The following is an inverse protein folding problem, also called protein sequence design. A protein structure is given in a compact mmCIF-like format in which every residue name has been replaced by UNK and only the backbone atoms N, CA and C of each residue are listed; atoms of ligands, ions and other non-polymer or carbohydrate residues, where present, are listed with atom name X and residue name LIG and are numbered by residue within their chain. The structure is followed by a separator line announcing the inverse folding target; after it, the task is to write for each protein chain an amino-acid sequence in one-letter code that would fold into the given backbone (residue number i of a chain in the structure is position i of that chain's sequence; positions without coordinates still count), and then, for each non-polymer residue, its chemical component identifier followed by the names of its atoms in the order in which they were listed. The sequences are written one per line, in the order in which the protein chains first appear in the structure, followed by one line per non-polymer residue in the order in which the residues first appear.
data_IF_537774550229
#
_entry.id   IF_537774550229
#
_cell.length_a   1.000
_cell.length_b   1.000
_cell.length_c   1.000
_cell.angle_alpha   90.00
_cell.angle_beta   90.00
_cell.angle_gamma   90.00
#
_symmetry.space_group_name_H-M   'P 1'
#
loop_
_entity.id
_entity.type
_entity.pdbx_description
1 polymer ?
#
# COMPACT_ATOMS: atom_id res chain seq x y z
N UNK A 1 4.89 25.31 -1.19
CA UNK A 1 4.54 26.18 -0.17
C UNK A 1 5.96 24.63 0.77
N UNK A 2 6.67 23.59 1.11
CA UNK A 2 7.66 22.98 1.54
C UNK A 2 8.84 23.69 1.72
N UNK A 3 9.10 23.53 -0.28
CA UNK A 3 10.49 23.85 -0.46
C UNK A 3 10.66 25.63 0.20
N UNK A 4 9.90 26.69 0.65
CA UNK A 4 9.48 27.79 1.05
C UNK A 4 9.91 27.79 2.43
N UNK A 5 9.80 27.03 3.41
CA UNK A 5 9.78 26.45 4.95
C UNK A 5 11.22 26.05 5.34
N UNK A 6 11.50 24.83 3.91
CA UNK A 6 12.79 24.68 4.64
C UNK A 6 13.53 25.19 4.78
N UNK A 7 14.90 24.88 5.71
CA UNK A 7 16.04 25.47 5.48
C UNK A 7 17.21 25.81 3.94
N UNK A 8 16.70 23.98 3.48
CA UNK A 8 17.69 23.41 2.20
C UNK A 8 16.70 22.89 1.77
N UNK A 9 16.58 23.01 0.39
CA UNK A 9 15.99 22.36 -1.02
C UNK A 9 16.89 21.54 -2.09
N UNK A 10 16.58 20.69 -2.14
CA UNK A 10 17.54 20.02 -3.05
C UNK A 10 16.55 19.31 -4.36
N UNK A 11 17.02 19.76 -5.61
CA UNK A 11 15.70 19.20 -6.72
C UNK A 11 16.41 18.08 -7.18
N UNK A 12 15.66 17.32 -7.10
CA UNK A 12 15.35 15.81 -7.91
C UNK A 12 15.72 15.95 -9.42
N UNK A 13 15.63 16.68 -9.64
CA UNK A 13 15.44 17.28 -11.56
C UNK A 13 14.12 17.09 -11.80
N UNK A 14 14.21 15.77 -13.14
CA UNK A 14 13.16 15.96 -14.01
C UNK A 14 11.58 15.44 -13.39
N UNK A 15 11.05 15.56 -13.69
CA UNK A 15 9.84 14.57 -12.36
C UNK A 15 9.66 13.29 -12.91
N UNK A 16 10.11 12.55 -14.54
CA UNK A 16 10.04 11.57 -14.95
C UNK A 16 11.23 11.20 -15.65
N UNK A 17 11.89 10.12 -15.26
CA UNK A 17 12.94 9.64 -15.49
C UNK A 17 13.24 8.07 -16.36
N UNK A 18 13.94 8.10 -16.96
CA UNK A 18 14.02 6.44 -17.61
C UNK A 18 14.52 5.48 -16.29
N UNK A 19 14.22 4.41 -16.61
CA UNK A 19 14.67 3.29 -15.39
C UNK A 19 15.20 2.75 -16.41
N UNK A 20 16.68 1.86 -15.75
CA UNK A 20 17.34 0.88 -16.46
C UNK A 20 17.07 0.08 -17.77
N UNK A 21 15.63 -0.37 -17.00
CA UNK A 21 14.63 -0.95 -17.74
C UNK A 21 13.97 -0.81 -19.16
N UNK A 22 14.20 0.42 -19.26
CA UNK A 22 13.80 1.40 -20.23
C UNK A 22 12.22 1.79 -19.70
N UNK A 23 11.78 1.78 -19.11
CA UNK A 23 10.26 2.73 -18.60
C UNK A 23 10.74 3.70 -18.08
N UNK A 24 9.59 4.70 -17.81
CA UNK A 24 9.40 6.00 -17.45
C UNK A 24 9.35 5.91 -15.72
N UNK A 25 9.81 6.07 -15.18
CA UNK A 25 9.62 6.40 -13.41
C UNK A 25 9.38 7.41 -12.86
N UNK A 26 8.68 8.32 -11.69
CA UNK A 26 8.22 9.01 -10.95
C UNK A 26 10.26 9.60 -10.24
N UNK A 27 11.03 10.63 -10.78
CA UNK A 27 12.31 10.97 -10.47
C UNK A 27 12.61 10.67 -8.79
N UNK A 28 11.09 10.58 -7.99
CA UNK A 28 10.89 10.59 -6.16
C UNK A 28 10.66 9.50 -5.99
N UNK A 29 11.11 8.27 -6.49
CA UNK A 29 11.13 6.88 -6.28
C UNK A 29 12.52 6.21 -7.14
N UNK A 30 13.45 7.44 -7.43
CA UNK A 30 15.01 7.04 -7.96
C UNK A 30 15.62 6.89 -6.42
N UNK A 31 16.33 5.49 -6.05
CA UNK A 31 16.85 5.28 -5.23
C UNK A 31 18.39 5.92 -5.75
N UNK A 32 19.09 6.18 -6.88
CA UNK A 32 20.37 7.10 -6.65
C UNK A 32 20.42 8.17 -7.08
N UNK A 33 18.72 9.09 -7.33
CA UNK A 33 18.84 10.38 -6.60
C UNK A 33 18.35 10.95 -5.34
N UNK A 34 17.60 9.84 -4.86
CA UNK A 34 17.50 10.24 -3.31
C UNK A 34 19.12 9.91 -2.70
N UNK A 35 19.43 8.69 -2.49
CA UNK A 35 21.28 8.84 -2.13
C UNK A 35 22.29 10.12 -2.62
N UNK A 36 21.79 10.50 -3.79
CA UNK A 36 22.81 11.59 -4.01
C UNK A 36 22.23 13.09 -3.35
N UNK A 37 20.87 13.19 -2.87
CA UNK A 37 20.07 14.05 -1.87
C UNK A 37 20.71 13.89 -0.49
N UNK A 38 20.30 12.87 -0.15
CA UNK A 38 20.48 12.55 1.13
C UNK A 38 22.42 12.88 1.75
N UNK A 39 23.00 12.24 0.59
CA UNK A 39 24.95 12.61 1.04
C UNK A 39 25.21 13.48 0.66
N UNK A 40 24.59 15.08 -0.47
CA UNK A 40 24.28 16.23 -0.42
C UNK A 40 24.05 17.28 0.35
N UNK A 41 22.66 16.73 1.23
CA UNK A 41 22.36 17.13 2.42
C UNK A 41 23.22 16.84 3.87
N UNK A 42 23.81 15.97 3.69
CA UNK A 42 24.62 15.37 4.78
C UNK A 42 22.85 15.17 5.12
N UNK A 43 22.13 14.58 4.93
CA UNK A 43 20.98 14.16 6.13
C UNK A 43 20.85 12.84 7.40
N UNK A 44 20.74 13.74 8.62
CA UNK A 44 21.20 12.68 9.38
C UNK A 44 19.77 11.75 9.68
N UNK A 45 18.70 12.35 9.35
CA UNK A 45 17.44 11.35 9.43
C UNK A 45 16.57 11.65 7.78
N UNK A 46 15.75 10.68 7.70
CA UNK A 46 14.61 10.83 6.50
C UNK A 46 13.45 10.93 6.65
N UNK A 47 12.62 11.85 7.04
CA UNK A 47 11.08 11.67 6.88
C UNK A 47 9.96 11.21 5.68
N UNK A 48 10.10 10.26 5.07
CA UNK A 48 9.42 10.32 3.78
C UNK A 48 8.06 11.19 3.58
N UNK A 49 7.40 11.14 4.71
CA UNK A 49 5.72 11.67 4.61
C UNK A 49 4.72 10.68 4.28
N UNK A 50 4.16 11.33 2.94
CA UNK A 50 2.78 10.75 2.51
C UNK A 50 3.54 10.35 0.97
N UNK A 51 3.30 9.33 0.89
CA UNK A 51 3.61 9.23 -0.78
C UNK A 51 4.30 7.74 -0.95
N UNK A 52 5.27 7.32 -2.00
CA UNK A 52 5.39 6.22 -2.50
C UNK A 52 6.51 6.12 -1.88
N UNK A 53 7.53 6.55 -1.62
CA UNK A 53 8.81 6.28 -0.90
C UNK A 53 8.30 5.82 0.60
N UNK A 54 7.52 6.49 1.12
CA UNK A 54 7.19 5.73 2.50
C UNK A 54 6.76 4.51 2.57
N UNK A 55 6.65 3.54 1.50
CA UNK A 55 6.08 2.47 1.74
C UNK A 55 7.53 1.77 0.66
N UNK A 56 8.51 2.02 0.27
CA UNK A 56 9.13 1.19 -0.19
C UNK A 56 10.38 1.31 0.73
N UNK A 57 10.49 -0.30 0.96
CA UNK A 57 11.38 -0.90 2.07
C UNK A 57 12.93 -0.37 1.21
N UNK A 58 13.24 -0.22 -0.09
CA UNK A 58 14.56 -0.26 -0.40
C UNK A 58 15.10 0.72 -0.22
N UNK A 59 14.23 1.77 -0.27
CA UNK A 59 14.82 3.01 0.41
C UNK A 59 14.68 3.70 2.22
N UNK A 60 14.16 2.39 2.50
CA UNK A 60 14.79 2.27 3.86
C UNK A 60 16.11 1.68 4.54
N UNK A 61 16.35 0.26 3.26
CA UNK A 61 17.38 -0.17 3.26
C UNK A 61 18.67 1.14 2.82
N UNK A 62 18.28 1.88 2.00
CA UNK A 62 18.94 3.01 1.43
C UNK A 62 19.66 3.53 2.74
N UNK A 63 18.63 4.14 3.72
CA UNK A 63 19.22 5.18 4.79
C UNK A 63 19.93 4.41 5.73
N UNK A 64 19.58 3.27 6.15
CA UNK A 64 20.32 1.94 6.64
C UNK A 64 21.89 2.01 6.25
N UNK A 65 21.97 1.56 4.89
CA UNK A 65 23.58 1.32 4.31
C UNK A 65 23.99 2.95 4.84
N UNK A 66 23.50 4.27 4.69
CA UNK A 66 23.53 5.52 4.55
C UNK A 66 24.25 5.89 6.27
N UNK A 67 23.49 4.87 6.88
CA UNK A 67 23.58 5.41 8.63
C UNK A 67 22.58 6.90 8.60
N UNK A 68 21.81 6.67 8.12
CA UNK A 68 20.69 7.98 8.05
C UNK A 68 19.37 7.05 8.42
N UNK A 69 18.83 8.06 9.66
CA UNK A 69 18.18 7.22 10.50
C UNK A 69 16.41 6.95 9.48
N UNK A 70 15.99 6.18 8.92
CA UNK A 70 14.61 6.10 8.57
C UNK A 70 13.54 6.64 9.57
N UNK A 71 12.63 7.28 9.08
CA UNK A 71 11.98 7.69 10.33
C UNK A 71 10.26 6.82 9.78
N UNK A 72 10.26 5.75 10.19
CA UNK A 72 9.28 4.99 9.44
C UNK A 72 9.35 3.90 10.27
N UNK A 73 8.64 2.58 9.68
CA UNK A 73 8.82 1.17 9.93
C UNK A 73 9.91 0.27 9.11
N UNK A 74 10.88 -0.43 9.92
CA UNK A 74 12.00 -1.09 9.37
C UNK A 74 11.32 -1.93 7.92
N UNK A 75 12.80 -1.49 7.17
CA UNK A 75 12.69 -2.93 5.82
C UNK A 75 12.15 -4.56 5.83
N UNK A 76 11.87 -5.16 6.73
CA UNK A 76 11.40 -5.89 7.27
C UNK A 76 9.91 -6.38 7.53
N UNK A 77 9.41 -4.92 8.56
CA UNK A 77 7.89 -5.03 8.76
C UNK A 77 7.38 -4.44 7.73
N UNK A 78 8.01 -3.69 6.66
CA UNK A 78 7.22 -3.45 5.27
C UNK A 78 7.25 -3.87 4.33
N UNK A 79 8.18 -4.99 4.17
CA UNK A 79 8.10 -6.53 3.40
C UNK A 79 6.90 -7.11 3.69
N UNK A 80 6.99 -7.49 4.95
CA UNK A 80 5.91 -8.51 5.91
C UNK A 80 4.34 -7.73 5.42
N UNK A 81 4.25 -6.44 5.30
CA UNK A 81 3.04 -5.90 5.52
C UNK A 81 2.68 -4.91 4.12
N UNK A 82 3.45 -5.24 3.44
CA UNK A 82 3.45 -4.73 1.93
C UNK A 82 2.74 -5.04 1.08
N UNK A 83 2.55 -6.30 1.49
CA UNK A 83 1.77 -7.84 0.07
C UNK A 83 0.83 -8.25 1.23
N UNK A 84 -0.34 -7.96 0.34
CA UNK A 84 -2.31 -7.85 1.13
C UNK A 84 -2.07 -9.71 1.42
N UNK A 85 -1.48 -9.99 0.73
CA UNK A 85 -1.84 -11.68 0.84
C UNK A 85 -1.11 -11.97 2.39
N UNK A 86 0.45 -11.52 2.46
CA UNK A 86 1.33 -11.88 3.09
C UNK A 86 0.64 -10.93 4.61
N UNK A 87 0.24 -9.73 4.52
CA UNK A 87 -0.53 -9.06 5.58
C UNK A 87 -1.50 -10.36 6.42
N UNK A 88 -2.55 -10.52 5.15
CA UNK A 88 -3.73 -10.97 5.70
C UNK A 88 -3.41 -12.92 6.37
N UNK A 89 -1.99 -13.52 5.82
CA UNK A 89 -1.59 -14.58 6.47
C UNK A 89 -1.22 -14.63 7.66
N UNK A 90 -0.74 -13.16 8.00
CA UNK A 90 -0.13 -12.46 9.15
C UNK A 90 -1.14 -13.08 10.42
N UNK A 91 -1.83 -11.69 9.54
CA UNK A 91 -3.21 -11.80 10.61
C UNK A 91 -4.07 -12.85 11.40
N UNK A 92 -4.13 -13.73 10.26
CA UNK A 92 -4.89 -15.04 10.67
C UNK A 92 -3.44 -16.08 11.52
N UNK A 93 -2.74 -16.08 11.17
CA UNK A 93 -1.45 -16.61 12.25
C UNK A 93 -1.66 -15.88 13.37
N UNK A 94 -1.79 -14.75 13.82
CA UNK A 94 -1.87 -14.16 15.11
C UNK A 94 -3.20 -14.09 15.72
N UNK A 95 -4.26 -15.22 15.22
CA UNK A 95 -5.75 -14.60 15.46
C UNK A 95 -6.95 -13.90 15.65
N UNK A 96 -5.88 -12.92 14.60
CA UNK A 96 -6.81 -11.47 14.45
C UNK A 96 -8.02 -11.80 13.35
N UNK A 97 -9.17 -11.75 13.41
CA UNK A 97 -10.46 -11.18 12.26
C UNK A 97 -9.82 -10.92 10.40
N UNK A 98 -10.00 -11.62 9.60
CA UNK A 98 -9.44 -10.91 8.43
C UNK A 98 -10.99 -11.13 7.30
N UNK A 99 -11.21 -10.35 6.92
CA UNK A 99 -12.63 -10.52 5.34
C UNK A 99 -12.14 -11.75 5.27
N UNK A 100 -13.13 -12.18 4.84
CA UNK A 100 -13.19 -13.87 4.34
C UNK A 100 -12.63 -13.53 2.82
N UNK A 101 -11.68 -14.68 2.52
CA UNK A 101 -10.74 -14.49 1.40
C UNK A 101 -10.15 -15.73 0.63
N UNK A 102 -10.07 -15.66 -0.14
CA UNK A 102 -9.93 -17.54 -1.19
C UNK A 102 -8.58 -17.94 -0.44
N UNK A 103 -8.08 -17.31 0.36
CA UNK A 103 -6.76 -18.30 0.60
C UNK A 103 -5.09 -18.08 -0.18
N UNK A 104 -5.68 -17.99 -1.50
CA UNK A 104 -4.93 -17.74 -2.41
C UNK A 104 -5.35 -16.99 -3.48
N UNK A 105 -4.03 -16.67 -4.57
CA UNK A 105 -4.20 -15.79 -5.46
C UNK A 105 -4.99 -16.75 -6.82
N UNK A 106 -5.69 -15.74 -7.46
CA UNK A 106 -6.33 -16.65 -8.50
C UNK A 106 -5.78 -16.75 -10.00
N UNK A 107 -4.91 -17.92 -9.87
CA UNK A 107 -4.41 -18.23 -10.86
C UNK A 107 -5.07 -17.97 -12.81
N UNK A 108 -6.45 -18.73 -12.72
CA UNK A 108 -6.93 -18.53 -13.32
C UNK A 108 -8.28 -17.78 -13.74
N UNK A 109 -9.15 -17.49 -15.21
CA UNK A 109 -10.67 -17.05 -14.82
C UNK A 109 -11.62 -18.45 -14.28
N UNK A 110 -11.24 -19.16 -14.51
CA UNK A 110 -12.23 -21.00 -13.68
C UNK A 110 -11.66 -20.69 -12.06
N UNK A 111 -10.43 -20.88 -11.89
CA UNK A 111 -9.88 -20.62 -10.44
C UNK A 111 -10.70 -19.58 -9.92
N UNK A 112 -11.05 -18.33 -10.22
CA UNK A 112 -11.31 -16.97 -9.57
C UNK A 112 -12.99 -17.42 -9.19
N UNK A 113 -13.36 -18.17 -10.65
CA UNK A 113 -15.09 -18.49 -10.35
C UNK A 113 -15.13 -19.71 -9.50
N UNK A 114 -14.03 -20.40 -9.01
CA UNK A 114 -14.65 -21.69 -7.77
C UNK A 114 -14.45 -20.91 -6.64
N UNK A 115 -13.64 -19.83 -6.53
CA UNK A 115 -13.14 -19.38 -5.34
C UNK A 115 -13.92 -18.33 -4.93
N UNK A 116 -14.53 -17.35 -5.68
CA UNK A 116 -16.21 -16.71 -5.60
C UNK A 116 -17.33 -17.08 -5.88
N UNK A 117 -17.35 -18.48 -6.50
CA UNK A 117 -18.20 -19.52 -5.70
C UNK A 117 -18.32 -20.03 -4.07
N UNK A 118 -17.24 -19.98 -3.71
CA UNK A 118 -17.19 -20.50 -2.37
C UNK A 118 -17.35 -19.25 -1.39
N UNK A 119 -16.76 -18.15 -1.76
CA UNK A 119 -17.02 -17.10 -1.01
C UNK A 119 -18.11 -16.51 -0.93
N UNK A 120 -19.23 -16.31 -2.14
CA UNK A 120 -20.30 -16.23 -2.13
C UNK A 120 -20.16 -14.65 -2.16
N UNK A 121 -21.10 -14.02 -3.57
CA UNK A 121 -21.39 -12.51 -4.14
C UNK A 121 -21.79 -12.06 -3.02
N UNK A 122 -21.87 -10.55 -3.24
CA UNK A 122 -20.49 -9.74 -3.92
C UNK A 122 -19.04 -10.25 -3.10
N UNK A 123 -18.26 -10.42 -4.65
CA UNK A 123 -16.67 -10.37 -4.17
C UNK A 123 -16.29 -8.65 -4.64
N UNK A 124 -14.51 -8.89 -3.75
CA UNK A 124 -14.08 -7.78 -4.71
C UNK A 124 -12.67 -8.80 -5.07
N UNK A 125 -12.59 -7.97 -6.35
CA UNK A 125 -11.04 -8.61 -6.78
C UNK A 125 -9.89 -7.66 -6.27
N UNK A 126 -9.07 -7.71 -5.69
CA UNK A 126 -8.17 -7.28 -5.06
C UNK A 126 -6.39 -7.25 -6.07
N UNK A 127 -5.97 -6.40 -6.64
CA UNK A 127 -4.52 -6.92 -6.79
C UNK A 127 -3.26 -7.20 -5.66
N UNK A 128 -2.57 -7.62 -5.65
CA UNK A 128 -1.54 -8.25 -4.15
C UNK A 128 -0.34 -7.07 -4.04
N UNK A 129 -0.29 -6.33 -5.01
CA UNK A 129 0.44 -5.05 -5.37
C UNK A 129 -0.39 -4.21 -5.00
N UNK A 130 -0.46 -2.90 -4.39
CA UNK A 130 -1.54 -2.24 -4.91
C UNK A 130 -1.56 -1.02 -3.52
N UNK A 131 -1.44 0.35 -4.08
CA UNK A 131 -1.39 1.34 -3.71
C UNK A 131 -2.46 1.99 -4.06
N UNK A 132 -3.29 2.73 -3.21
CA UNK A 132 -4.70 3.97 -3.02
C UNK A 132 -5.45 3.32 -4.25
N UNK A 133 -6.14 2.15 -3.85
CA UNK A 133 -7.32 1.13 -4.02
C UNK A 133 -7.43 1.15 -5.90
N UNK A 134 -5.62 1.37 -6.51
CA UNK A 134 -5.64 0.60 -7.55
C UNK A 134 -5.60 -0.82 -7.46
N UNK A 135 -6.22 -1.32 -8.92
CA UNK A 135 -5.98 -2.91 -8.73
C UNK A 135 -7.48 -3.53 -8.03
N UNK A 136 -8.48 -2.61 -7.77
CA UNK A 136 -9.64 -2.90 -7.07
C UNK A 136 -11.02 -3.13 -7.77
N UNK A 137 -11.81 -3.88 -8.01
CA UNK A 137 -13.03 -3.81 -8.63
C UNK A 137 -14.05 -4.94 -8.49
N UNK A 138 -14.89 -4.49 -8.08
CA UNK A 138 -16.43 -5.04 -7.32
C UNK A 138 -16.69 -6.39 -8.38
N UNK A 139 -17.00 -7.54 -7.75
CA UNK A 139 -17.88 -8.39 -8.98
C UNK A 139 -19.23 -8.86 -7.97
N UNK A 140 -20.49 -8.15 -8.76
CA UNK A 140 -21.79 -8.40 -7.61
C UNK A 140 -22.44 -9.78 -8.30
N UNK A 141 -22.13 -10.41 -9.40
CA UNK A 141 -22.45 -11.80 -10.02
C UNK A 141 -21.41 -12.49 -10.01
N UNK A 142 -21.61 -13.62 -10.79
CA UNK A 142 -20.62 -14.83 -11.70
C UNK A 142 -20.71 -13.56 -13.31
N UNK A 143 -21.77 -13.61 -13.37
CA UNK A 143 -21.57 -12.67 -14.88
C UNK A 143 -20.78 -11.09 -15.10
N UNK A 144 -20.11 -10.87 -13.76
CA UNK A 144 -19.39 -9.68 -14.17
C UNK A 144 -18.23 -9.95 -13.41
N UNK A 145 -17.68 -11.07 -12.89
CA UNK A 145 -16.42 -11.46 -12.63
C UNK A 145 -15.44 -11.24 -13.66
N UNK A 146 -15.68 -11.98 -14.70
CA UNK A 146 -14.61 -11.83 -15.93
C UNK A 146 -14.09 -11.09 -16.27
N UNK A 147 -15.09 -9.40 -16.33
CA UNK A 147 -14.86 -8.19 -16.51
C UNK A 147 -13.92 -7.46 -15.22
N UNK A 148 -14.40 -7.92 -13.91
CA UNK A 148 -13.41 -7.17 -12.99
C UNK A 148 -12.26 -7.89 -13.14
N UNK A 149 -12.20 -9.12 -13.19
CA UNK A 149 -10.76 -10.16 -13.10
C UNK A 149 -9.67 -8.95 -14.84
N UNK A 150 -10.47 -8.98 -15.71
CA UNK A 150 -9.55 -7.93 -16.71
C UNK A 150 -8.95 -7.12 -16.11
N UNK A 151 -10.26 -6.14 -16.03
CA UNK A 151 -9.98 -5.16 -15.16
C UNK A 151 -8.74 -4.50 -13.93
N UNK A 152 -9.23 -5.22 -12.58
CA UNK A 152 -8.12 -5.28 -12.56
C UNK A 152 -6.66 -5.73 -12.64
N UNK A 153 -6.48 -6.89 -13.05
CA UNK A 153 -4.86 -7.16 -13.84
C UNK A 153 -4.53 -5.94 -14.62
N UNK A 154 -5.06 -5.62 -15.17
CA UNK A 154 -4.86 -4.94 -16.65
C UNK A 154 -4.34 -3.49 -15.85
N UNK A 155 -4.86 -2.91 -14.86
CA UNK A 155 -4.59 -2.13 -14.21
C UNK A 155 -3.37 -2.22 -13.24
N UNK A 156 -3.11 -3.48 -12.26
CA UNK A 156 -1.98 -3.45 -11.50
C UNK A 156 -0.86 -3.91 -12.73
N UNK A 157 -0.95 -4.78 -13.63
CA UNK A 157 0.17 -5.07 -14.70
C UNK A 157 0.77 -3.39 -14.90
N UNK A 158 -0.57 -2.36 -15.36
CA UNK A 158 0.10 -0.89 -15.81
C UNK A 158 0.58 -0.09 -14.71
N UNK A 159 0.11 -0.54 -13.64
CA UNK A 159 0.82 0.53 -12.39
C UNK A 159 2.06 -0.10 -11.68
N UNK A 160 2.32 -1.73 -11.28
CA UNK A 160 2.92 -2.55 -10.64
C UNK A 160 3.74 -3.29 -11.02
N UNK A 161 3.56 -3.29 -12.62
CA UNK A 161 4.32 -4.36 -13.21
C UNK A 161 3.86 -5.37 -12.69
N UNK A 162 3.05 -6.09 -12.33
CA UNK A 162 2.36 -7.52 -11.40
C UNK A 162 0.91 -7.36 -11.91
N UNK A 163 0.33 -8.72 -12.26
CA UNK A 163 -1.04 -9.32 -12.68
C UNK A 163 -1.97 -10.09 -11.85
N UNK A 164 -1.27 -10.20 -10.39
CA UNK A 164 -1.65 -11.00 -9.59
C UNK A 164 -2.62 -10.47 -8.50
N UNK A 165 -4.02 -11.48 -8.93
CA UNK A 165 -4.81 -10.79 -8.03
C UNK A 165 -5.35 -12.14 -7.35
N UNK A 166 -5.88 -11.51 -5.99
CA UNK A 166 -7.07 -12.41 -5.30
C UNK A 166 -8.55 -12.13 -4.71
N UNK A 167 -9.58 -12.84 -4.44
CA UNK A 167 -10.61 -12.46 -3.92
C UNK A 167 -10.85 -12.35 -2.42
N UNK A 168 -11.75 -11.67 -2.09
CA UNK A 168 -12.30 -11.63 -1.23
C UNK A 168 -13.64 -11.55 -1.17
N UNK A 169 -14.31 -11.40 0.47
CA UNK A 169 -16.25 -11.02 0.28
C UNK A 169 -15.81 -9.73 0.36
N UNK A 170 -17.07 -8.88 -0.32
CA UNK A 170 -17.37 -7.73 0.11
C UNK A 170 -18.33 -7.48 1.06
N UNK A 171 -17.30 -6.44 2.02
CA UNK A 171 -18.40 -5.93 2.76
C UNK A 171 -19.26 -5.03 2.74
N UNK A 172 -20.61 -5.15 2.69
CA UNK A 172 -21.33 -3.51 2.55
C UNK A 172 -22.10 -3.15 3.90
N UNK A 173 -21.85 -1.93 4.11
CA UNK A 173 -22.35 -0.81 5.04
C UNK A 173 -21.37 -1.16 5.99
N UNK A 174 -19.94 -1.41 5.96
CA UNK A 174 -19.32 -1.20 7.36
C UNK A 174 -18.68 0.20 7.26
N UNK A 175 -18.42 -0.22 8.17
CA UNK A 175 -17.30 1.68 8.97
C UNK A 175 -15.87 1.01 8.28
N UNK A 176 -14.83 2.32 7.99
CA UNK A 176 -13.77 2.04 7.77
C UNK A 176 -12.98 2.74 9.31
N UNK A 177 -12.27 2.27 9.86
CA UNK A 177 -11.83 2.42 11.18
C UNK A 177 -10.37 2.13 11.19
N UNK A 178 -8.90 2.93 11.03
CA UNK A 178 -7.64 2.87 11.21
C UNK A 178 -7.14 3.47 12.44
N UNK A 179 -6.53 2.81 12.71
CA UNK A 179 -5.59 3.07 14.15
C UNK A 179 -3.92 3.12 14.03
N UNK A 180 -3.51 4.10 14.20
CA UNK A 180 -2.08 4.89 13.88
C UNK A 180 -1.39 3.97 15.42
N UNK A 181 -0.69 3.35 14.57
CA UNK A 181 0.33 2.89 15.29
C UNK A 181 2.22 3.33 15.08
N UNK A 182 2.31 3.81 16.54
CA UNK A 182 4.07 4.14 16.29
C UNK A 182 4.99 3.08 17.27
N UNK A 183 5.85 2.99 16.78
CA UNK A 183 6.95 2.52 17.57
C UNK A 183 8.37 2.68 17.62
N UNK A 184 9.51 2.71 18.64
CA UNK A 184 10.44 3.08 18.69
C UNK A 184 11.18 2.08 18.44
N UNK A 185 12.77 1.93 18.41
CA UNK A 185 13.88 1.33 18.56
C UNK A 185 13.65 0.56 19.61
N UNK A 186 13.69 0.40 21.20
CA UNK A 186 13.98 -0.04 22.19
C UNK A 186 12.47 -1.02 22.56
N UNK A 187 11.59 -1.21 21.54
CA UNK A 187 10.54 -1.95 21.56
C UNK A 187 9.16 -1.59 22.23
N UNK A 188 9.34 -0.04 22.36
CA UNK A 188 7.78 0.56 22.71
C UNK A 188 6.83 0.47 21.67
N UNK A 189 5.74 0.58 21.83
CA UNK A 189 4.62 0.50 20.74
C UNK A 189 3.47 1.42 21.62
N UNK A 190 2.98 2.21 20.72
CA UNK A 190 2.13 2.66 21.11
C UNK A 190 0.96 3.11 19.58
N UNK A 191 -0.64 2.23 20.64
CA UNK A 191 -1.36 2.70 19.53
C UNK A 191 -1.97 3.98 19.93
N UNK A 192 -2.44 4.89 18.77
CA UNK A 192 -3.25 6.32 18.84
C UNK A 192 -4.43 6.10 18.72
N UNK A 193 -5.59 7.13 19.14
CA UNK A 193 -6.60 7.20 19.43
C UNK A 193 -7.24 6.70 17.53
N UNK A 194 -8.45 6.04 17.36
CA UNK A 194 -8.88 5.23 16.29
C UNK A 194 -9.18 6.55 15.38
N UNK A 195 -9.29 6.30 14.40
CA UNK A 195 -10.01 7.73 13.36
C UNK A 195 -10.54 6.64 12.38
N UNK A 196 -12.06 7.62 12.12
CA UNK A 196 -13.11 7.20 11.52
C UNK A 196 -12.57 7.87 9.82
N UNK A 197 -12.29 7.15 8.63
CA UNK A 197 -11.85 7.16 7.58
C UNK A 197 -13.36 6.05 6.43
N UNK A 198 -14.56 6.31 7.03
CA UNK A 198 -15.81 5.83 5.79
C UNK A 198 -15.86 6.42 4.84
N UNK A 199 -15.80 8.30 4.61
CA UNK A 199 -16.42 8.58 3.93
C UNK A 199 -15.33 8.92 2.49
N UNK A 200 -15.74 8.22 1.40
CA UNK A 200 -14.40 7.97 0.52
C UNK A 200 -14.55 8.28 -0.56
N UNK A 201 -14.16 8.72 -1.38
CA UNK A 201 -14.03 8.40 -3.01
C UNK A 201 -13.60 7.71 -3.90
N UNK A 202 -14.24 6.38 -4.92
CA UNK A 202 -12.98 5.75 -5.25
C UNK A 202 -12.04 4.83 -4.49
N UNK A 203 -12.52 4.16 -3.35
CA UNK A 203 -11.32 3.91 -2.23
C UNK A 203 -10.13 4.91 -1.66
N UNK A 204 -10.77 6.00 -2.23
CA UNK A 204 -9.67 7.08 -1.18
C UNK A 204 -10.53 7.74 -0.21
N UNK A 205 -9.73 8.30 0.92
CA UNK A 205 -10.34 8.71 2.23
C UNK A 205 -10.56 10.13 1.61
N UNK A 206 -11.80 10.92 2.30
CA UNK A 206 -11.78 12.53 1.97
C UNK A 206 -12.08 13.03 3.28
N UNK A 207 -12.74 12.25 3.80
CA UNK A 207 -12.84 12.68 5.54
C UNK A 207 -11.96 11.61 6.52
N UNK A 208 -11.58 12.43 7.28
CA UNK A 208 -10.44 11.47 8.47
C UNK A 208 -10.91 12.14 10.19
N UNK A 209 -11.70 11.22 10.97
CA UNK A 209 -12.12 12.09 11.87
C UNK A 209 -11.33 11.19 13.38
N UNK A 210 -11.13 12.12 14.14
CA UNK A 210 -10.89 11.21 15.19
C UNK A 210 -11.07 12.41 16.75
N UNK A 211 -11.38 11.49 18.00
CA UNK A 211 -12.15 10.69 18.01
C UNK A 211 -13.16 9.84 17.22
N UNK A 212 -13.43 8.82 16.90
CA UNK A 212 -14.22 7.68 15.87
C UNK A 212 -15.83 8.19 16.65
N UNK A 213 -16.48 8.71 15.92
CA UNK A 213 -18.14 8.69 16.34
C UNK A 213 -18.93 7.51 16.61
N UNK A 214 -19.46 7.52 18.05
CA UNK A 214 -20.20 6.46 18.47
C UNK A 214 -19.40 4.73 18.56
N UNK A 215 -17.99 5.19 19.15
CA UNK A 215 -17.06 3.87 19.78
C UNK A 215 -16.74 4.16 21.20
#
# INVERSE_FOLDING_TARGET
LFVREADEAWDLGPAMVEGGDGRRKVAYVDLGRLEEALRATRAEAAWPGWGFVAELPEFAELCERLGVTFIGPSPAAMRALGDKIASKRLAESLGLPVVPWAGAPAASEAEAARQAAELGFPVMVKATGGIGGRGVRDAETAGTLPSALKGARAEAWKWFGLATVFLERRLDGARHVDVQVLSDAWGGVWALPAREASIQRRHQKLVEESPVPGL
#
